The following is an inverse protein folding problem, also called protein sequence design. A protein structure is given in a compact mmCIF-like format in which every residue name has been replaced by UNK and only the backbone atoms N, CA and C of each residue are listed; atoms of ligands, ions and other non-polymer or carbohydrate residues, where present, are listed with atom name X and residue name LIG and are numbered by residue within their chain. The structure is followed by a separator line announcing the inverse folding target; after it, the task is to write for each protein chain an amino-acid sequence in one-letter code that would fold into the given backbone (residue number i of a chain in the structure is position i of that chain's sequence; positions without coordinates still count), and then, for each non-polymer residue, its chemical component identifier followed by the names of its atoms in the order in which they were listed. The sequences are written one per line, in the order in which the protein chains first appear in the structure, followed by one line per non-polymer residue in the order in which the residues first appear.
data_IF_886740747347
#
_entry.id   IF_886740747347
#
_cell.length_a   1.000
_cell.length_b   1.000
_cell.length_c   1.000
_cell.angle_alpha   90.00
_cell.angle_beta   90.00
_cell.angle_gamma   90.00
#
_symmetry.space_group_name_H-M   'P 1'
#
loop_
_entity.id
_entity.type
_entity.pdbx_description
1 polymer ?
#
# COMPACT_ATOMS: atom_id res chain seq x y z
N UNK A 1 6.58 9.73 16.85
CA UNK A 1 4.67 10.11 16.52
C UNK A 1 4.80 9.69 15.06
N UNK A 2 4.13 8.47 14.83
CA UNK A 2 4.22 8.14 13.76
C UNK A 2 2.74 9.22 13.32
N UNK A 3 3.03 9.76 12.04
CA UNK A 3 2.16 10.56 11.12
C UNK A 3 0.60 9.75 11.00
N UNK A 4 -0.61 10.95 11.04
CA UNK A 4 -1.85 10.02 10.31
C UNK A 4 -2.05 10.02 9.12
N UNK A 5 -1.99 9.04 8.22
CA UNK A 5 -1.87 8.64 7.35
C UNK A 5 -3.45 8.01 6.69
N UNK A 6 -4.11 8.05 7.42
CA UNK A 6 -5.54 7.54 7.14
C UNK A 6 -6.49 8.42 6.38
N UNK A 7 -6.15 9.81 6.51
CA UNK A 7 -6.95 11.08 5.64
C UNK A 7 -6.39 11.06 4.54
N UNK A 8 -6.40 12.41 3.86
CA UNK A 8 -5.97 12.73 2.51
C UNK A 8 -4.19 11.85 2.16
N UNK A 9 -3.83 11.21 2.48
CA UNK A 9 -2.50 10.40 2.41
C UNK A 9 -3.47 9.20 1.62
N UNK A 10 -3.86 8.43 2.59
CA UNK A 10 -4.57 7.20 2.04
C UNK A 10 -5.66 7.23 1.08
N UNK A 11 -6.22 8.76 0.84
CA UNK A 11 -6.99 8.94 -0.33
C UNK A 11 -6.39 9.24 -1.45
N UNK A 12 -5.39 9.76 -1.52
CA UNK A 12 -4.33 10.04 -2.97
C UNK A 12 -4.20 8.84 -3.10
N UNK A 13 -3.72 8.45 -2.49
CA UNK A 13 -2.65 6.62 -2.83
C UNK A 13 -4.20 5.81 -3.44
N UNK A 14 -5.52 5.72 -3.10
CA UNK A 14 -6.22 5.24 -3.36
C UNK A 14 -6.65 5.61 -5.18
N UNK A 15 -6.53 7.14 -5.30
CA UNK A 15 -7.08 7.81 -6.47
C UNK A 15 -6.33 7.27 -7.71
N UNK A 16 -4.50 7.02 -6.85
CA UNK A 16 -3.30 6.81 -8.14
C UNK A 16 -3.91 5.41 -8.29
N UNK A 17 -4.20 4.53 -7.67
CA UNK A 17 -4.32 2.99 -7.93
C UNK A 17 -5.85 2.54 -8.22
N UNK A 18 -6.70 3.81 -8.95
CA UNK A 18 -8.01 3.59 -9.23
C UNK A 18 -8.59 2.58 -8.32
N UNK A 19 -8.80 2.15 -7.05
CA UNK A 19 -9.15 1.85 -6.26
C UNK A 19 -10.32 2.28 -5.50
N UNK A 20 -11.61 1.57 -5.39
CA UNK A 20 -13.05 2.32 -4.62
C UNK A 20 -12.92 1.86 -3.03
N UNK A 21 -12.87 0.52 -3.18
CA UNK A 21 -13.41 -0.28 -2.32
C UNK A 21 -12.48 -0.53 -0.75
N UNK A 22 -12.85 -0.22 0.74
CA UNK A 22 -12.31 -0.07 1.72
C UNK A 22 -11.92 -1.00 2.66
N UNK A 23 -12.05 -2.19 1.37
CA UNK A 23 -11.09 -3.42 2.00
C UNK A 23 -9.54 -3.62 2.00
N UNK A 24 -8.83 -2.69 1.02
CA UNK A 24 -7.55 -3.02 1.29
C UNK A 24 -6.72 -1.85 2.29
N UNK A 25 -7.99 -0.80 2.84
CA UNK A 25 -7.07 0.37 3.63
C UNK A 25 -6.14 0.09 4.72
N UNK A 26 -6.01 -1.10 5.22
CA UNK A 26 -5.45 -1.43 5.87
C UNK A 26 -3.54 -1.99 5.54
N UNK A 27 -3.82 -2.84 4.21
CA UNK A 27 -2.46 -3.12 3.37
C UNK A 27 -2.13 -1.51 3.16
N UNK A 28 -3.10 -0.92 2.14
CA UNK A 28 -2.47 0.49 1.36
C UNK A 28 -1.94 1.86 2.76
N UNK A 29 -2.50 1.56 4.15
CA UNK A 29 -1.78 2.36 4.93
C UNK A 29 -0.72 1.35 5.66
N UNK A 30 -0.53 0.57 5.53
CA UNK A 30 1.27 -0.05 5.87
C UNK A 30 1.67 0.59 4.80
N UNK A 31 1.74 0.19 3.47
CA UNK A 31 2.38 0.78 2.75
C UNK A 31 3.19 1.91 2.75
N UNK A 32 1.86 2.91 2.96
CA UNK A 32 2.36 4.66 3.17
C UNK A 32 2.97 4.56 4.35
N UNK A 33 2.85 4.01 5.32
CA UNK A 33 3.40 4.09 6.45
C UNK A 33 4.94 3.85 6.10
N UNK A 34 5.31 2.27 5.79
CA UNK A 34 6.75 1.94 5.04
C UNK A 34 7.32 3.31 4.08
N UNK A 35 6.71 3.84 3.09
CA UNK A 35 7.17 4.89 2.17
C UNK A 35 7.57 5.97 2.97
N UNK A 36 6.43 6.46 3.83
CA UNK A 36 6.85 7.72 4.85
C UNK A 36 8.55 7.40 5.28
N UNK A 37 8.75 6.48 5.90
CA UNK A 37 9.90 5.91 6.67
C UNK A 37 10.90 5.81 5.65
N UNK A 38 10.94 5.21 4.65
CA UNK A 38 11.90 5.51 3.96
C UNK A 38 12.31 6.78 3.51
N UNK A 39 11.01 7.49 2.87
CA UNK A 39 11.38 8.87 2.60
C UNK A 39 12.18 9.63 3.56
N UNK A 40 11.45 9.63 4.67
CA UNK A 40 12.23 10.40 6.18
C UNK A 40 13.28 10.09 5.98
N UNK A 41 14.19 9.00 5.79
CA UNK A 41 15.41 8.35 6.28
C UNK A 41 16.49 8.78 4.54
N UNK A 42 15.56 8.63 3.54
CA UNK A 42 16.43 9.25 2.77
C UNK A 42 16.67 10.56 2.27
N UNK A 43 15.83 11.31 2.61
CA UNK A 43 15.44 12.76 2.63
C UNK A 43 16.22 13.74 3.89
N UNK A 44 16.20 13.30 5.27
CA UNK A 44 16.44 13.31 6.37
C UNK A 44 15.39 14.58 6.85
N UNK A 45 14.32 14.49 6.31
CA UNK A 45 13.32 15.28 6.73
C UNK A 45 12.77 14.69 8.08
N UNK A 46 12.50 15.91 8.87
CA UNK A 46 11.69 16.17 10.33
C UNK A 46 10.55 15.99 10.30
N UNK A 47 9.89 15.84 8.94
CA UNK A 47 7.97 16.08 9.36
C UNK A 47 7.64 15.36 9.94
N UNK A 48 6.84 15.50 10.85
CA UNK A 48 5.56 14.66 11.78
C UNK A 48 4.70 14.23 11.33
N UNK A 49 4.09 15.62 10.69
CA UNK A 49 2.73 15.56 9.76
C UNK A 49 2.62 15.43 8.03
N UNK A 50 1.52 14.91 7.54
CA UNK A 50 1.57 14.93 5.95
C UNK A 50 1.44 16.24 5.67
N UNK A 51 0.75 17.13 6.01
CA UNK A 51 0.69 18.31 5.61
C UNK A 51 1.93 19.34 5.86
N UNK A 52 2.93 19.18 6.42
CA UNK A 52 4.11 19.68 6.60
C UNK A 52 5.33 19.71 5.21
N UNK A 53 4.87 18.21 5.00
CA UNK A 53 5.73 18.22 3.66
C UNK A 53 5.35 19.05 2.29
N UNK A 54 7.00 19.22 1.91
CA UNK A 54 6.53 19.66 0.64
C UNK A 54 5.34 19.07 -0.79
N UNK A 55 5.09 19.56 -1.65
CA UNK A 55 4.05 18.51 -2.37
C UNK A 55 4.99 17.61 -3.13
N UNK A 56 5.94 17.95 -3.78
CA UNK A 56 6.91 16.99 -4.22
C UNK A 56 7.08 15.62 -3.64
N UNK A 57 7.42 16.04 -2.17
CA UNK A 57 7.80 14.68 -1.24
C UNK A 57 5.78 13.78 -0.89
N UNK A 58 5.20 14.53 -0.77
CA UNK A 58 3.84 13.70 -1.01
C UNK A 58 3.95 13.29 -1.77
N UNK A 59 4.02 13.86 -3.20
CA UNK A 59 3.30 13.19 -4.03
C UNK A 59 4.87 11.41 -4.69
N UNK A 60 5.96 12.17 -4.15
CA UNK A 60 7.13 10.66 -4.20
C UNK A 60 6.91 9.24 -3.45
N UNK A 61 6.15 9.80 -1.85
CA UNK A 61 5.40 8.81 -1.30
C UNK A 61 4.17 7.82 -1.90
N UNK A 62 3.39 8.52 -2.35
CA UNK A 62 2.37 7.74 -2.67
C UNK A 62 2.81 7.10 -3.85
N UNK A 63 3.72 7.36 -4.59
CA UNK A 63 3.75 6.72 -5.83
C UNK A 63 4.93 5.85 -5.67
N UNK A 64 5.45 5.87 -4.28
CA UNK A 64 6.57 4.82 -4.07
C UNK A 64 5.72 3.44 -3.65
N UNK A 65 4.45 4.03 -2.46
CA UNK A 65 3.65 3.28 -1.98
C UNK A 65 3.06 2.52 -2.70
N UNK A 66 2.67 2.74 -3.95
CA UNK A 66 1.75 2.69 -5.08
C UNK A 66 2.41 1.35 -5.87
N UNK A 67 3.87 1.52 -6.28
CA UNK A 67 4.76 0.95 -6.53
C UNK A 67 5.06 -0.79 -5.99
N UNK A 68 5.05 -0.51 -5.11
CA UNK A 68 5.13 -1.38 -4.12
C UNK A 68 3.87 -2.28 -3.98
N UNK A 69 2.59 -1.70 -4.06
CA UNK A 69 1.51 -2.42 -3.85
C UNK A 69 1.13 -2.95 -5.04
N UNK A 70 1.80 -2.56 -6.56
CA UNK A 70 1.74 -3.38 -7.46
C UNK A 70 3.13 -4.42 -7.96
N UNK A 71 4.20 -4.44 -7.34
CA UNK A 71 4.92 -5.68 -7.05
C UNK A 71 4.37 -6.01 -6.16
N UNK A 72 4.07 -5.94 -5.45
CA UNK A 72 3.10 -6.65 -4.01
C UNK A 72 2.25 -8.28 -5.01
N UNK A 73 1.43 -7.64 -6.07
CA UNK A 73 0.76 -8.35 -7.17
C UNK A 73 1.43 -9.50 -7.87
N UNK A 74 2.87 -8.79 -8.12
CA UNK A 74 3.98 -9.20 -9.01
C UNK A 74 4.45 -10.53 -8.42
N UNK A 75 4.69 -10.03 -6.73
CA UNK A 75 5.23 -10.90 -5.93
C UNK A 75 4.37 -12.43 -5.28
N UNK A 76 3.45 -12.78 -6.48
CA UNK A 76 2.56 -13.88 -6.75
C UNK A 76 2.47 -14.17 -7.81
N UNK A 77 3.23 -14.60 -8.98
CA UNK A 77 3.12 -15.70 -9.87
C UNK A 77 1.71 -16.54 -10.22
N UNK A 78 0.97 -16.63 -10.81
CA UNK A 78 -0.26 -17.61 -10.39
C UNK A 78 -0.05 -18.97 -10.08
N UNK A 79 -0.36 -19.34 -8.62
CA UNK A 79 -0.06 -20.67 -8.38
C UNK A 79 -0.11 -21.28 -9.55
N UNK A 80 0.80 -22.44 -9.48
CA UNK A 80 0.63 -23.28 -10.88
C UNK A 80 -0.27 -23.78 -10.88
N UNK A 81 -1.31 -23.85 -11.95
CA UNK A 81 -2.53 -24.71 -11.75
C UNK A 81 -2.75 -26.03 -10.96
N UNK A 82 -1.33 -26.68 -11.02
CA UNK A 82 -1.02 -27.85 -10.31
C UNK A 82 -1.52 -27.88 -8.93
N UNK A 83 -0.89 -27.27 -8.06
CA UNK A 83 -0.85 -26.26 -6.31
C UNK A 83 -2.83 -25.80 -6.14
N UNK A 84 -2.83 -24.94 -7.38
CA UNK A 84 -4.90 -24.95 -7.03
C UNK A 84 -5.50 -25.96 -6.63
N UNK A 85 -4.83 -26.96 -8.15
CA UNK A 85 -5.90 -27.69 -8.07
C UNK A 85 -5.80 -29.01 -6.80
N UNK A 86 -4.48 -28.58 -5.77
CA UNK A 86 -3.85 -29.91 -4.75
C UNK A 86 -4.92 -29.34 -3.55
N UNK A 87 -5.29 -27.62 -3.65
CA UNK A 87 -6.18 -27.30 -2.40
C UNK A 87 -7.72 -26.66 -2.48
N UNK A 88 -8.04 -27.68 -3.80
CA UNK A 88 -9.51 -27.54 -4.04
C UNK A 88 -10.41 -28.00 -3.16
N UNK A 89 -9.78 -29.65 -2.97
CA UNK A 89 -11.01 -29.78 -2.08
C UNK A 89 -10.82 -29.85 -0.43
N UNK A 90 -10.15 -28.65 -0.29
CA UNK A 90 -9.84 -28.08 1.20
C UNK A 90 -10.78 -27.16 1.82
N UNK A 91 -11.26 -26.47 0.53
CA UNK A 91 -11.61 -25.30 0.47
C UNK A 91 -13.17 -25.48 1.33
N UNK A 92 -13.41 -24.38 2.30
CA UNK A 92 -14.94 -24.63 3.05
C UNK A 92 -15.85 -24.06 2.36
N UNK A 93 -16.94 -24.88 1.40
CA UNK A 93 -18.17 -24.64 1.23
C UNK A 93 -18.52 -24.25 2.54
N UNK A 94 -18.95 -22.29 2.05
CA UNK A 94 -19.92 -21.99 2.98
C UNK A 94 -21.27 -22.32 1.82
N UNK A 95 -22.16 -23.02 2.81
CA UNK A 95 -23.48 -22.84 2.79
C UNK A 95 -24.56 -21.75 3.10
#
# INVERSE_FOLDING_TARGET
MTPDLSGQPLADLKQWLAIGAAGEDALLLRLLDTAWQICARFTGHGATEWSTLDEALRHGIVRFAAHQYRERDEGTAPLPAAIAALWRPYRPVRL
#
